data_IF_869752230848
#
_entry.id   IF_869752230848
#
_cell.length_a   1.000
_cell.length_b   1.000
_cell.length_c   1.000
_cell.angle_alpha   90.00
_cell.angle_beta   90.00
_cell.angle_gamma   90.00
#
_symmetry.space_group_name_H-M   'P 1'
#
loop_
_entity.id
_entity.type
_entity.pdbx_description
1 polymer ?
#
# COMPACT_ATOMS: atom_id res chain seq x y z
N UNK A 1 -6.54 -21.44 -6.01
CA UNK A 1 -6.40 -20.30 -6.99
C UNK A 1 -4.95 -19.55 -6.76
N UNK A 2 -4.22 -19.55 -7.72
CA UNK A 2 -3.02 -18.69 -7.56
C UNK A 2 -3.49 -17.23 -7.32
N UNK A 3 -2.96 -17.06 -5.86
CA UNK A 3 -3.14 -15.49 -5.49
C UNK A 3 -2.41 -14.74 -5.87
N UNK A 4 -1.14 -15.15 -6.36
CA UNK A 4 0.21 -14.10 -6.78
C UNK A 4 -0.33 -13.08 -7.91
N UNK A 5 -1.28 -13.64 -9.19
CA UNK A 5 -2.30 -13.36 -10.02
C UNK A 5 -2.99 -11.73 -9.31
N UNK A 6 -3.04 -12.20 -8.22
CA UNK A 6 -4.88 -10.70 -8.17
C UNK A 6 -3.24 -9.35 -7.92
N UNK A 7 -4.02 -8.48 -8.55
CA UNK A 7 -3.01 -7.34 -8.60
C UNK A 7 -3.81 -6.13 -7.95
N UNK A 8 -3.40 -5.59 -7.03
CA UNK A 8 -3.86 -4.30 -6.42
C UNK A 8 -3.15 -3.15 -6.61
N UNK A 9 -3.20 -2.26 -6.61
CA UNK A 9 -2.09 -0.65 -6.12
C UNK A 9 -3.11 0.28 -5.25
N UNK A 10 -2.07 0.87 -4.55
CA UNK A 10 -2.66 2.02 -3.76
C UNK A 10 -2.56 3.33 -4.49
N UNK A 11 -4.10 3.89 -4.67
CA UNK A 11 -4.29 4.82 -5.62
C UNK A 11 -3.10 6.56 -5.10
N UNK A 12 -2.87 6.59 -3.72
CA UNK A 12 -1.93 7.50 -3.55
C UNK A 12 -0.44 7.58 -4.03
N UNK A 13 0.30 5.76 -4.30
CA UNK A 13 1.53 5.70 -4.97
C UNK A 13 1.56 6.98 -6.04
N UNK A 14 0.61 7.31 -7.29
CA UNK A 14 0.90 7.80 -8.52
C UNK A 14 1.27 9.04 -7.85
N UNK A 15 0.34 9.65 -7.30
CA UNK A 15 0.31 11.10 -6.77
C UNK A 15 1.76 11.17 -6.61
N UNK A 16 2.17 10.68 -5.08
CA UNK A 16 3.13 11.02 -4.26
C UNK A 16 4.30 10.71 -5.47
N UNK A 17 4.84 9.81 -6.35
CA UNK A 17 5.44 9.69 -7.17
C UNK A 17 5.30 10.93 -8.10
N UNK A 18 4.73 11.78 -8.59
CA UNK A 18 4.47 12.68 -9.39
C UNK A 18 4.93 13.92 -8.49
N UNK A 19 4.34 14.08 -7.41
CA UNK A 19 5.07 15.42 -6.40
C UNK A 19 6.63 15.21 -5.74
N UNK A 20 7.07 14.05 -5.62
CA UNK A 20 8.32 13.64 -5.58
C UNK A 20 9.31 14.36 -6.58
N UNK A 21 9.17 13.71 -7.49
CA UNK A 21 9.67 14.22 -9.06
C UNK A 21 9.29 15.91 -9.24
N UNK A 22 8.45 16.31 -9.46
CA UNK A 22 8.36 17.90 -9.00
C UNK A 22 9.31 18.56 -8.01
N UNK A 23 9.29 17.81 -7.04
CA UNK A 23 10.31 18.65 -5.84
C UNK A 23 11.93 18.42 -6.25
N UNK A 24 12.08 17.28 -7.04
CA UNK A 24 13.12 16.97 -7.55
C UNK A 24 13.70 18.25 -9.07
N UNK A 25 12.79 17.95 -9.44
CA UNK A 25 12.67 19.43 -10.63
C UNK A 25 13.02 20.94 -10.21
N UNK A 26 12.63 21.01 -8.99
CA UNK A 26 12.60 22.60 -8.12
C UNK A 26 13.81 22.42 -7.60
N UNK A 27 14.75 21.55 -7.56
CA UNK A 27 16.19 21.52 -6.79
C UNK A 27 15.57 21.28 -4.69
N UNK A 28 14.13 20.94 -4.71
CA UNK A 28 13.91 20.92 -3.09
C UNK A 28 14.86 20.19 -2.75
N UNK A 29 15.65 18.42 -3.25
CA UNK A 29 16.42 17.94 -2.26
C UNK A 29 17.97 18.47 -1.98
N UNK A 30 18.13 18.15 -0.96
CA UNK A 30 19.76 18.10 -0.62
C UNK A 30 20.64 16.88 -1.05
N UNK A 31 20.18 15.90 -1.59
CA UNK A 31 20.49 14.83 -2.46
C UNK A 31 19.30 14.46 -3.46
N UNK A 32 20.07 14.05 -4.38
CA UNK A 32 18.94 13.49 -5.75
C UNK A 32 19.06 12.04 -5.87
N UNK A 33 19.59 11.42 -5.27
CA UNK A 33 19.78 10.08 -5.15
C UNK A 33 18.32 9.69 -5.42
N UNK A 34 18.41 8.46 -6.51
CA UNK A 34 16.92 7.71 -6.09
C UNK A 34 16.58 7.20 -5.00
N UNK A 35 17.29 6.65 -3.92
CA UNK A 35 17.19 6.62 -2.98
C UNK A 35 16.52 7.45 -1.95
N UNK A 36 17.12 8.10 -1.85
CA UNK A 36 16.51 10.14 -1.64
C UNK A 36 15.33 9.47 -1.72
N UNK A 37 14.55 9.50 -2.88
CA UNK A 37 13.39 9.47 -3.87
C UNK A 37 12.51 8.84 -3.14
N UNK A 38 13.24 7.59 -3.18
CA UNK A 38 12.27 6.52 -2.39
C UNK A 38 11.91 6.63 -0.90
N UNK A 39 13.13 7.19 -0.39
CA UNK A 39 12.55 7.53 1.17
C UNK A 39 11.71 8.17 1.82
N UNK A 40 11.43 9.64 0.93
CA UNK A 40 10.90 10.11 0.67
C UNK A 40 9.13 9.52 0.35
N UNK A 41 9.03 9.28 -0.60
CA UNK A 41 7.78 8.23 -1.14
C UNK A 41 7.33 7.59 -0.43
N UNK A 42 7.79 6.44 0.24
CA UNK A 42 7.87 5.46 1.59
C UNK A 42 7.55 5.74 2.64
N UNK A 43 7.98 7.65 3.29
CA UNK A 43 7.35 8.03 4.52
C UNK A 43 6.02 8.46 4.14
N UNK A 44 5.83 9.51 2.80
CA UNK A 44 4.88 9.61 2.50
C UNK A 44 3.71 9.01 2.61
N UNK A 45 4.19 8.03 1.90
CA UNK A 45 2.93 7.00 1.69
C UNK A 45 2.51 5.99 3.23
N UNK A 46 3.30 5.92 4.03
CA UNK A 46 3.08 5.51 5.04
C UNK A 46 1.90 6.72 6.35
N UNK A 47 2.06 8.09 5.75
CA UNK A 47 1.64 8.59 6.42
C UNK A 47 0.08 8.82 6.20
N UNK A 48 0.23 8.47 4.58
CA UNK A 48 -1.02 8.58 4.02
C UNK A 48 -2.36 7.94 4.57
N UNK A 49 -3.58 7.69 4.63
CA UNK A 49 -4.69 6.69 4.91
C UNK A 49 -5.19 5.84 3.65
N UNK A 50 -5.09 4.32 3.74
CA UNK A 50 -4.64 2.98 3.03
C UNK A 50 -6.00 3.05 1.92
N UNK A 51 -5.49 3.37 0.66
CA UNK A 51 -6.34 3.32 -0.54
C UNK A 51 -5.98 2.47 -1.73
N UNK A 52 -6.61 1.26 -1.55
CA UNK A 52 -6.25 0.02 -2.12
C UNK A 52 -7.20 0.01 -3.34
N UNK A 53 -7.24 -0.67 -4.76
CA UNK A 53 -7.94 -1.15 -5.65
C UNK A 53 -6.97 -2.31 -6.29
N UNK A 54 -8.69 -2.79 -6.63
CA UNK A 54 -7.58 -3.79 -8.06
C UNK A 54 -7.34 -3.14 -8.95
N UNK A 55 -6.32 -3.67 -9.95
CA UNK A 55 -6.02 -2.55 -11.21
C UNK A 55 -6.79 -2.80 -12.59
N UNK A 56 -7.21 -3.79 -12.19
CA UNK A 56 -8.77 -3.88 -13.60
C UNK A 56 -9.79 -3.22 -13.26
N UNK A 57 -9.83 -2.40 -12.00
CA UNK A 57 -10.95 -1.72 -11.35
C UNK A 57 -10.77 -0.22 -11.46
N UNK A 58 -8.79 0.13 -11.52
CA UNK A 58 -8.67 1.73 -10.71
C UNK A 58 -8.85 2.63 -11.96
N UNK A 59 -9.25 2.55 -13.12
CA UNK A 59 -9.52 3.47 -14.28
C UNK A 59 -11.30 4.05 -13.98
N UNK A 60 -12.05 2.05 -13.78
CA UNK A 60 -13.74 3.04 -13.39
C UNK A 60 -13.91 3.93 -12.23
N UNK A 61 -12.90 3.80 -11.29
CA UNK A 61 -13.10 4.97 -9.65
C UNK A 61 -12.00 5.78 -9.86
N UNK A 62 -12.60 6.33 -11.32
CA UNK A 62 -11.83 7.95 -11.41
C UNK A 62 -12.02 8.62 -10.17
N UNK A 63 -11.10 9.45 -9.57
CA UNK A 63 -12.17 10.67 -8.59
C UNK A 63 -12.80 12.03 -9.23
N UNK A 64 -13.53 12.45 -8.90
CA UNK A 64 -14.16 14.22 -9.61
C UNK A 64 -13.18 15.00 -9.02
N UNK A 65 -13.13 15.84 -9.97
CA UNK A 65 -12.41 16.78 -10.19
C UNK A 65 -11.77 17.73 -8.71
N UNK A 66 -12.93 17.75 -7.80
CA UNK A 66 -12.79 18.32 -6.56
C UNK A 66 -12.28 17.09 -5.97
N UNK A 67 -12.02 15.88 -5.68
CA UNK A 67 -11.49 14.98 -4.85
C UNK A 67 -9.92 14.69 -5.31
N UNK A 68 -9.83 15.00 -6.40
CA UNK A 68 -8.58 15.03 -6.98
C UNK A 68 -7.96 15.85 -6.85
N UNK A 69 -8.14 16.88 -6.11
CA UNK A 69 -7.85 18.43 -6.20
C UNK A 69 -6.80 18.24 -4.32
N UNK A 70 -8.15 17.69 -3.79
CA UNK A 70 -8.17 17.42 -2.32
C UNK A 70 -6.89 16.91 -1.72
N UNK A 71 -6.78 15.29 -3.05
CA UNK A 71 -5.69 14.00 -2.69
C UNK A 71 -4.43 14.77 -3.31
N UNK A 72 -4.03 15.87 -3.82
CA UNK A 72 -2.82 16.04 -4.46
C UNK A 72 -2.72 17.00 -3.24
N UNK A 73 -3.04 18.16 -3.04
CA UNK A 73 -2.99 18.61 -1.77
C UNK A 73 -2.70 17.77 -0.03
N UNK A 74 -3.08 16.90 -0.30
CA UNK A 74 -2.65 15.38 0.96
C UNK A 74 -1.47 15.00 0.04
N UNK A 75 -1.31 14.76 -0.41
CA UNK A 75 0.02 14.25 -1.10
C UNK A 75 1.41 14.99 -0.94
N UNK A 76 0.98 16.07 -1.77
CA UNK A 76 1.96 17.26 -1.28
C UNK A 76 2.54 17.44 -0.29
N UNK A 77 1.53 17.81 1.02
CA UNK A 77 1.60 18.24 2.41
C UNK A 77 2.58 16.81 3.06
N UNK A 78 2.16 15.67 2.59
CA UNK A 78 3.17 14.13 2.80
C UNK A 78 4.04 14.06 2.41
N UNK A 79 4.36 14.25 1.22
CA UNK A 79 5.63 14.15 0.75
C UNK A 79 6.68 15.42 1.33
N UNK A 80 6.42 16.87 1.50
CA UNK A 80 7.25 17.61 2.06
C UNK A 80 7.54 17.55 3.38
N UNK A 81 6.12 17.22 4.21
CA UNK A 81 6.96 16.71 5.59
C UNK A 81 7.84 15.50 5.53
N UNK A 82 7.73 14.59 4.40
CA UNK A 82 8.88 13.47 4.56
C UNK A 82 10.13 14.04 3.45
N UNK A 83 10.14 14.84 2.97
CA UNK A 83 11.24 15.71 2.42
C UNK A 83 11.94 16.12 3.08
N UNK A 84 11.31 17.08 3.91
CA UNK A 84 11.63 17.52 5.45
C UNK A 84 13.11 16.49 6.10
N UNK A 85 12.25 15.53 6.38
CA UNK A 85 13.15 14.64 7.13
C UNK A 85 14.22 13.64 6.75
N UNK A 86 14.35 13.55 5.58
CA UNK A 86 15.26 12.81 4.29
C UNK A 86 16.53 13.72 4.23
N UNK A 87 15.98 15.27 4.47
CA UNK A 87 16.92 16.11 4.15
C UNK A 87 17.71 16.34 5.75
N UNK A 88 17.18 15.99 6.70
CA UNK A 88 17.95 16.36 7.87
C UNK A 88 18.95 15.42 7.97
N UNK A 89 18.52 13.93 7.32
CA UNK A 89 19.31 12.98 7.77
C UNK A 89 19.54 11.61 6.28
N UNK A 90 19.99 12.20 5.27
CA UNK A 90 19.90 11.39 4.02
C UNK A 90 21.22 9.89 4.09
N UNK A 91 20.14 8.87 3.54
CA UNK A 91 20.58 7.82 3.91
C UNK A 91 21.00 7.35 2.32
N UNK A 92 22.70 7.89 2.62
CA UNK A 92 23.38 7.38 1.14
C UNK A 92 23.71 6.47 0.95
N UNK A 93 23.88 5.27 1.75
CA UNK A 93 24.87 3.64 1.84
C UNK A 93 23.57 2.79 1.62
N UNK A 94 23.50 1.83 1.23
CA UNK A 94 22.37 0.96 1.62
C UNK A 94 22.17 0.18 0.48
N UNK A 95 21.74 -1.38 -0.25
CA UNK A 95 21.08 -2.13 -1.41
C UNK A 95 19.92 -1.10 -1.15
N UNK A 96 19.42 -0.28 -2.64
CA UNK A 96 18.48 -0.20 -2.48
C UNK A 96 17.91 -1.04 -4.07
N UNK A 97 17.80 -2.31 -3.69
CA UNK A 97 17.78 -3.14 -4.39
C UNK A 97 16.22 -3.80 -4.14
N UNK A 98 15.40 -3.01 -3.09
CA UNK A 98 13.83 -3.73 -3.33
C UNK A 98 12.88 -2.33 -4.02
N UNK A 99 11.92 -2.54 -4.74
CA UNK A 99 11.05 -1.90 -5.18
C UNK A 99 10.38 -1.17 -3.90
N UNK A 100 10.15 0.13 -4.19
CA UNK A 100 8.84 0.63 -2.95
C UNK A 100 7.25 -0.22 -2.77
N UNK A 101 7.73 -1.17 -1.31
CA UNK A 101 6.60 -2.46 -1.52
C UNK A 101 6.16 -2.07 -0.01
N UNK A 102 4.31 -2.36 0.14
CA UNK A 102 3.83 -2.49 1.33
C UNK A 102 3.96 -3.90 2.17
N UNK A 103 5.18 -3.76 2.77
CA UNK A 103 5.11 -5.08 3.90
C UNK A 103 3.42 -6.52 4.12
N UNK A 104 2.75 -5.06 4.78
CA UNK A 104 1.18 -5.77 4.38
C UNK A 104 0.58 -6.40 3.50
N UNK A 105 1.36 -6.47 1.95
CA UNK A 105 0.44 -7.03 1.00
C UNK A 105 0.48 -8.64 0.85
N UNK A 106 2.15 -9.46 1.09
CA UNK A 106 2.60 -10.29 1.36
C UNK A 106 1.42 -11.07 2.52
N UNK A 107 1.87 -11.18 3.61
CA UNK A 107 0.82 -11.30 4.70
C UNK A 107 -0.79 -11.21 4.74
N UNK A 108 -1.43 -10.54 4.03
CA UNK A 108 -2.75 -10.33 3.60
C UNK A 108 -2.40 -11.42 2.64
N UNK A 109 -2.27 -11.89 1.86
CA UNK A 109 -2.11 -13.17 0.49
C UNK A 109 -1.85 -14.30 1.12
N UNK A 110 -1.43 -14.30 2.07
CA UNK A 110 -0.67 -15.40 2.69
C UNK A 110 -2.28 -16.00 3.65
N UNK A 111 -2.59 -14.86 4.63
CA UNK A 111 -4.08 -15.25 5.37
C UNK A 111 -5.12 -15.30 4.79
N UNK A 112 -5.13 -14.66 3.55
CA UNK A 112 -6.26 -14.71 2.55
C UNK A 112 -6.48 -16.13 2.06
N UNK A 113 -5.00 -16.56 1.32
CA UNK A 113 -5.25 -18.11 1.25
C UNK A 113 -5.61 -19.16 2.06
N UNK A 114 -4.83 -18.97 3.55
CA UNK A 114 -5.08 -19.80 4.82
C UNK A 114 -6.76 -20.10 4.93
N UNK A 115 -7.58 -19.07 5.17
CA UNK A 115 -8.78 -18.44 5.16
C UNK A 115 -9.88 -19.31 4.14
N UNK A 116 -9.37 -19.03 2.67
CA UNK A 116 -9.71 -19.59 1.75
C UNK A 116 -9.55 -21.45 1.75
N UNK A 117 -8.50 -21.72 2.15
CA UNK A 117 -8.24 -23.39 2.42
C UNK A 117 -9.38 -24.24 3.37
N UNK A 118 -9.63 -22.81 4.12
CA UNK A 118 -10.17 -23.61 5.61
C UNK A 118 -12.01 -23.83 5.73
N UNK A 119 -12.34 -22.63 4.04
CA UNK A 119 -14.08 -22.76 3.94
C UNK A 119 -13.86 -22.89 2.55
N UNK A 120 -14.02 -24.62 2.30
CA UNK A 120 -14.10 -25.19 1.04
C UNK A 120 -15.37 -25.18 0.41
N UNK A 121 -16.40 -24.87 1.01
CA UNK A 121 -17.56 -24.71 0.61
C UNK A 121 -18.12 -23.62 -0.69
N UNK A 122 -17.49 -22.47 -0.20
CA UNK A 122 -17.46 -21.11 -0.98
C UNK A 122 -17.01 -21.03 -2.63
N UNK A 123 -17.57 -21.06 -3.72
CA UNK A 123 -16.80 -20.54 -4.48
C UNK A 123 -16.37 -18.64 -4.90
N UNK A 124 -14.97 -18.67 -4.71
CA UNK A 124 -14.69 -17.10 -5.45
C UNK A 124 -13.93 -17.22 -6.51
N UNK A 125 -14.23 -16.28 -7.06
CA UNK A 125 -14.34 -15.88 -8.52
C UNK A 125 -12.87 -14.71 -8.33
N UNK A 126 -12.05 -14.58 -9.37
CA UNK A 126 -10.81 -13.57 -9.44
C UNK A 126 -11.63 -12.05 -9.24
N UNK A 127 -12.43 -11.21 -9.78
CA UNK A 127 -12.75 -10.25 -9.08
C UNK A 127 -12.90 -9.86 -7.63
N UNK A 128 -13.98 -11.16 -7.57
CA UNK A 128 -14.51 -11.14 -5.71
C UNK A 128 -12.59 -10.88 -4.88
N UNK A 129 -11.95 -11.88 -5.07
CA UNK A 129 -10.64 -11.93 -4.47
C UNK A 129 -9.43 -10.84 -4.25
N UNK A 130 -9.77 -10.47 -5.57
CA UNK A 130 -8.94 -9.01 -5.86
C UNK A 130 -9.76 -7.91 -5.30
N UNK A 131 -10.90 -7.53 -4.90
CA UNK A 131 -11.47 -6.42 -3.77
C UNK A 131 -11.35 -6.89 -2.28
N UNK A 132 -11.29 -8.14 -2.15
CA UNK A 132 -11.04 -8.92 -0.71
C UNK A 132 -10.05 -8.76 -0.39
N UNK A 133 -8.65 -8.78 -1.48
CA UNK A 133 -7.48 -7.94 -0.88
C UNK A 133 -7.35 -7.05 -1.04
N UNK A 134 -8.00 -6.28 -1.80
CA UNK A 134 -8.01 -4.84 -1.49
C UNK A 134 -8.47 -3.93 -0.57
N UNK A 135 -9.85 -4.59 -0.23
CA UNK A 135 -10.18 -4.37 1.31
C UNK A 135 -9.65 -4.07 2.17
N UNK A 136 -8.75 -5.69 2.08
CA UNK A 136 -8.43 -6.37 3.68
C UNK A 136 -7.16 -4.93 3.95
N UNK A 137 -5.94 -4.78 2.58
CA UNK A 137 -5.33 -3.67 2.96
C UNK A 137 -6.13 -2.31 3.29
N UNK A 138 -6.96 -1.86 2.85
CA UNK A 138 -7.82 -0.68 3.26
C UNK A 138 -7.61 -0.69 5.06
N UNK A 139 -8.40 -1.39 5.52
CA UNK A 139 -8.10 -1.66 7.00
C UNK A 139 -6.49 -1.75 7.88
N UNK A 140 -5.85 -1.80 7.45
CA UNK A 140 -4.61 -1.97 7.80
C UNK A 140 -3.48 -0.08 7.47
N UNK A 141 -2.77 0.19 8.48
CA UNK A 141 -2.06 1.01 8.24
C UNK A 141 -0.71 0.74 7.60
N UNK A 142 -0.51 1.16 6.22
CA UNK A 142 0.33 1.06 5.11
C UNK A 142 1.47 1.27 5.87
N UNK A 143 2.69 0.24 5.18
CA UNK A 143 4.00 -0.19 5.88
C UNK A 143 4.92 0.11 4.41
N UNK A 144 5.31 0.63 4.06
CA UNK A 144 5.91 1.28 3.21
C UNK A 144 7.35 1.10 3.20
N UNK A 145 8.31 0.21 2.75
CA UNK A 145 10.09 0.05 3.32
C UNK A 145 10.45 0.02 1.35
N UNK A 146 11.66 0.40 2.19
CA UNK A 146 12.94 1.19 0.90
C UNK A 146 13.95 -0.19 0.67
N UNK A 147 14.00 -1.38 1.69
CA UNK A 147 15.59 -1.80 2.37
C UNK A 147 14.88 -3.51 2.94
N UNK A 148 15.68 -4.53 2.35
CA UNK A 148 15.66 -5.50 3.02
C UNK A 148 15.58 -5.79 4.58
N UNK A 149 16.49 -4.37 5.11
CA UNK A 149 16.56 -4.72 6.23
C UNK A 149 15.29 -3.90 7.06
N UNK A 150 14.72 -3.08 6.60
CA UNK A 150 13.72 -2.11 7.00
C UNK A 150 12.24 -3.45 6.51
N UNK A 151 12.36 -4.03 5.89
CA UNK A 151 11.46 -5.25 5.59
C UNK A 151 11.19 -6.28 6.95
N UNK A 152 12.56 -6.64 6.91
CA UNK A 152 12.95 -7.56 8.04
C UNK A 152 12.32 -6.66 9.50
N UNK A 153 12.50 -5.55 9.75
CA UNK A 153 11.94 -4.88 11.00
C UNK A 153 10.36 -4.59 10.58
N UNK A 154 10.04 -4.05 9.34
CA UNK A 154 8.27 -4.53 9.81
C UNK A 154 7.92 -5.99 9.77
N UNK A 155 8.47 -6.89 9.71
CA UNK A 155 8.24 -8.02 9.83
C UNK A 155 8.60 -8.72 11.31
N UNK A 156 9.03 -8.13 11.76
CA UNK A 156 9.27 -8.25 13.44
C UNK A 156 8.17 -7.90 14.18
N UNK A 157 7.81 -6.47 13.51
CA UNK A 157 6.69 -6.09 14.22
C UNK A 157 5.37 -7.17 13.98
N UNK A 158 5.62 -7.91 12.26
CA UNK A 158 4.38 -8.48 12.03
C UNK A 158 4.25 -9.78 12.79
N UNK A 159 5.22 -10.58 13.52
CA UNK A 159 5.28 -11.67 14.54
C UNK A 159 4.87 -11.38 15.76
N UNK A 160 4.04 -9.80 16.17
CA UNK A 160 3.33 -10.06 17.51
C UNK A 160 1.82 -10.46 17.28
N UNK A 161 1.52 -10.99 17.96
CA UNK A 161 0.28 -12.02 18.04
C UNK A 161 -1.01 -11.18 17.55
N UNK A 162 -1.26 -9.45 18.08
CA UNK A 162 -2.08 -9.09 17.51
C UNK A 162 -1.57 -8.09 16.34
N UNK A 163 -0.52 -8.01 15.77
CA UNK A 163 -0.19 -7.59 14.43
C UNK A 163 -1.35 -9.05 13.38
N UNK A 164 -1.02 -10.00 13.63
CA UNK A 164 -1.35 -11.53 13.27
C UNK A 164 -2.93 -11.18 13.12
N UNK A 165 -3.54 -11.02 13.94
CA UNK A 165 -5.01 -10.70 14.72
C UNK A 165 -5.50 -9.90 13.94
N UNK A 166 -4.85 -8.66 13.78
CA UNK A 166 -5.76 -7.57 13.19
C UNK A 166 -5.43 -8.10 11.26
N UNK A 167 -4.69 -8.45 11.11
CA UNK A 167 -4.59 -8.91 9.38
C UNK A 167 -5.77 -10.08 9.39
N UNK A 168 -5.84 -11.45 10.08
CA UNK A 168 -6.81 -11.77 9.99
C UNK A 168 -8.75 -11.24 10.06
N UNK A 169 -8.21 -10.10 11.10
CA UNK A 169 -9.90 -9.55 10.98
C UNK A 169 -9.91 -8.68 9.49
N UNK A 170 -9.10 -8.26 9.51
CA UNK A 170 -9.33 -7.25 8.13
C UNK A 170 -9.60 -8.35 7.17
N UNK A 171 -9.03 -9.44 6.76
CA UNK A 171 -9.38 -10.44 5.68
C UNK A 171 -10.97 -11.08 5.95
N UNK A 172 -11.18 -11.41 7.13
CA UNK A 172 -12.65 -11.63 7.65
C UNK A 172 -13.64 -10.57 7.16
N UNK A 173 -13.67 -9.46 7.89
CA UNK A 173 -14.45 -8.41 7.37
C UNK A 173 -14.74 -8.34 5.69
N UNK A 174 -13.35 -8.30 4.54
CA UNK A 174 -13.24 -7.93 3.72
C UNK A 174 -13.68 -9.02 2.62
N UNK A 175 -13.74 -10.32 3.04
CA UNK A 175 -14.23 -11.22 2.47
C UNK A 175 -15.95 -11.45 3.01
N UNK A 176 -16.58 -10.83 3.72
CA UNK A 176 -17.85 -10.72 4.55
C UNK A 176 -18.35 -9.27 3.30
N UNK A 177 -17.54 -8.41 3.52
CA UNK A 177 -17.86 -7.32 2.60
C UNK A 177 -17.84 -7.76 0.62
N UNK A 178 -17.31 -8.52 0.49
CA UNK A 178 -17.04 -8.44 -1.36
C UNK A 178 -18.66 -9.23 -1.14
N UNK A 179 -18.64 -10.42 -0.21
CA UNK A 179 -19.64 -11.78 -0.18
C UNK A 179 -21.13 -10.87 -0.07
N UNK A 180 -21.00 -9.60 0.89
CA UNK A 180 -22.38 -8.66 0.58
C UNK A 180 -22.29 -7.72 -0.45
N UNK A 181 -21.47 -7.34 -1.37
CA UNK A 181 -21.56 -6.42 -2.60
C UNK A 181 -21.94 -7.22 -4.05
N UNK A 182 -21.62 -8.50 -3.73
CA UNK A 182 -21.54 -9.12 -4.92
C UNK A 182 -22.87 -10.17 -5.16
N UNK A 183 -23.61 -10.37 -3.72
CA UNK A 183 -24.85 -11.16 -4.04
C UNK A 183 -25.74 -10.68 -4.00
N UNK A 184 -25.78 -9.13 -4.03
CA UNK A 184 -26.83 -7.87 -4.42
C UNK A 184 -26.79 -7.25 -6.02
N UNK A 185 -25.87 -8.25 -6.90
CA UNK A 185 -25.45 -8.11 -8.58
C UNK A 185 -26.11 -9.16 -9.04
#
# INVERSE_FOLDING_TARGET
MDLTLLKVENRWQKLVEDVVERFLAEGSFSCSCSKCRTDVAAIALNSLPPDYVPVEYAGELAASGEDLLGRLIQAEDAALKALELVNKAPHHSGASQNALINSNEELVRTVLAEVLEHNQEQTWTKPQLSWALAYSLRELAPKYTTTPKGDAYARVEEIHPSSMAAIYVAVHKALKRVQAEFSTR
#
